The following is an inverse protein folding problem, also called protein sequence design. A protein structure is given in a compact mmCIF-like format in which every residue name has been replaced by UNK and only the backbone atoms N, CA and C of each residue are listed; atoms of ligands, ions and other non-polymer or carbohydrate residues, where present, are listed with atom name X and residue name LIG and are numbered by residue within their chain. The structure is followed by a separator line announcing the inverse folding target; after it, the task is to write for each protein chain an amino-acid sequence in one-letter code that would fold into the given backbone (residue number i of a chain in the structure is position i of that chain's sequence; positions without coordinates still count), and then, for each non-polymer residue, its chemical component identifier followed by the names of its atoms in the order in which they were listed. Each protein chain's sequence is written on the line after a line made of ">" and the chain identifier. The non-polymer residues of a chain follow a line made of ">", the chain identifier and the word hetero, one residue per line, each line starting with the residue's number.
data_IF_864254174040
#
_entry.id   IF_864254174040
#
_cell.length_a   1.000
_cell.length_b   1.000
_cell.length_c   1.000
_cell.angle_alpha   90.00
_cell.angle_beta   90.00
_cell.angle_gamma   90.00
#
_symmetry.space_group_name_H-M   'P 1'
#
loop_
_entity.id
_entity.type
_entity.pdbx_description
1 polymer ?
#
# COMPACT_ATOMS: atom_id res chain seq x y z
N UNK A 1 -7.19 -13.37 10.05
CA UNK A 1 -8.74 -12.77 9.55
C UNK A 1 -8.16 -11.65 8.08
N UNK A 2 -8.59 -11.63 6.88
CA UNK A 2 -8.21 -10.57 5.98
C UNK A 2 -9.13 -9.57 6.03
N UNK A 3 -8.51 -8.01 5.96
CA UNK A 3 -9.15 -6.48 5.92
C UNK A 3 -8.41 -5.83 4.73
N UNK A 4 -9.49 -5.35 4.19
CA UNK A 4 -8.91 -3.93 3.54
C UNK A 4 -9.13 -2.63 4.24
N UNK A 5 -8.27 -1.90 4.00
CA UNK A 5 -7.94 -0.87 4.54
C UNK A 5 -7.40 0.50 3.41
N UNK A 6 -7.86 1.50 3.50
CA UNK A 6 -7.48 2.52 2.94
C UNK A 6 -6.10 3.16 2.62
N UNK A 7 -5.36 3.74 2.55
CA UNK A 7 -4.10 4.27 2.54
C UNK A 7 -4.04 5.00 1.85
N UNK A 8 -2.85 5.59 1.75
CA UNK A 8 -1.89 6.94 0.91
C UNK A 8 -0.83 6.85 0.62
N UNK A 9 -0.23 6.31 -0.61
CA UNK A 9 0.48 6.18 -1.32
C UNK A 9 1.50 7.39 -1.21
N UNK A 10 2.80 7.50 0.07
CA UNK A 10 3.98 8.13 0.06
C UNK A 10 4.95 8.01 -0.91
N UNK A 11 5.27 6.60 -1.56
CA UNK A 11 6.23 6.56 -2.48
C UNK A 11 6.01 5.46 -3.20
N UNK A 12 6.82 4.90 -4.50
CA UNK A 12 7.09 4.18 -4.93
C UNK A 12 7.86 3.70 -6.31
N UNK A 13 8.50 2.36 -5.61
CA UNK A 13 9.79 2.21 -6.15
C UNK A 13 9.35 0.81 -7.29
N UNK A 14 9.89 1.84 -8.83
CA UNK A 14 9.49 0.66 -9.86
C UNK A 14 10.35 -0.65 -9.87
N UNK A 15 11.68 -0.24 -9.40
CA UNK A 15 12.24 -1.27 -9.46
C UNK A 15 12.21 -2.51 -8.58
N UNK A 16 11.43 -2.77 -7.24
CA UNK A 16 11.32 -3.22 -6.60
C UNK A 16 9.98 -3.90 -6.52
N UNK A 17 9.11 -3.31 -7.35
CA UNK A 17 7.52 -3.42 -6.88
C UNK A 17 7.03 -2.83 -5.80
N UNK A 18 7.47 -2.25 -5.01
CA UNK A 18 7.18 -2.00 -3.19
C UNK A 18 7.10 -0.11 -3.18
N UNK A 19 6.01 -0.13 -2.44
CA UNK A 19 5.32 1.26 -2.63
C UNK A 19 5.50 1.54 -0.73
N UNK A 20 5.50 3.04 -0.16
CA UNK A 20 5.42 3.06 0.97
C UNK A 20 3.79 3.64 1.03
N UNK A 21 3.35 3.61 2.10
CA UNK A 21 1.85 3.94 2.35
C UNK A 21 1.73 4.49 3.71
N UNK A 22 1.00 5.04 3.93
CA UNK A 22 -0.31 5.69 5.11
C UNK A 22 -1.42 5.00 5.39
N UNK A 23 -1.25 4.36 6.24
CA UNK A 23 -3.25 4.14 6.56
C UNK A 23 -3.56 4.99 7.20
N UNK A 24 -4.88 4.95 6.71
CA UNK A 24 -5.86 6.05 7.13
C UNK A 24 -6.16 5.58 8.70
N UNK A 25 -6.33 4.52 8.85
CA UNK A 25 -7.02 4.01 10.90
C UNK A 25 -5.75 4.02 11.57
N UNK A 26 -4.79 4.23 11.15
CA UNK A 26 -3.17 4.45 12.10
C UNK A 26 -2.46 6.39 11.37
N UNK A 27 -2.97 6.98 11.95
CA UNK A 27 -2.33 8.50 11.59
C UNK A 27 -0.86 8.24 11.46
N UNK A 28 -0.47 7.68 12.32
CA UNK A 28 0.98 7.67 12.72
C UNK A 28 2.02 6.43 12.33
N UNK A 29 1.20 5.58 11.18
CA UNK A 29 2.53 4.54 10.71
C UNK A 29 2.59 4.40 9.27
N UNK A 30 3.59 4.65 8.98
CA UNK A 30 4.02 4.76 7.77
C UNK A 30 4.49 3.23 7.56
N UNK A 31 4.04 2.47 6.35
CA UNK A 31 4.15 1.17 6.15
C UNK A 31 4.87 1.19 4.75
N UNK A 32 6.45 1.02 4.56
CA UNK A 32 7.70 1.17 3.90
C UNK A 32 7.31 -0.59 3.28
N UNK A 33 7.64 -1.03 1.99
CA UNK A 33 8.22 -2.24 1.18
C UNK A 33 7.20 -2.90 0.86
N UNK A 34 6.07 -1.94 0.83
CA UNK A 34 4.95 -3.07 0.76
C UNK A 34 4.54 -3.51 -0.58
N UNK A 35 4.71 -4.88 -1.11
CA UNK A 35 4.49 -5.19 -2.47
C UNK A 35 2.84 -4.60 -2.87
N UNK A 36 3.51 -4.17 -4.57
CA UNK A 36 2.33 -3.42 -5.06
C UNK A 36 1.61 -4.88 -6.16
N UNK A 37 0.63 -4.96 -6.61
CA UNK A 37 0.01 -5.72 -7.62
C UNK A 37 0.75 -5.51 -8.71
N UNK A 38 1.28 -6.50 -8.94
CA UNK A 38 1.76 -5.95 -11.13
C UNK A 38 0.79 -5.99 -11.89
N UNK A 39 -0.57 -5.81 -11.81
CA UNK A 39 -1.76 -5.58 -12.51
C UNK A 39 -1.67 -4.13 -12.78
N UNK A 40 -1.20 -3.28 -11.73
CA UNK A 40 -1.22 -1.84 -11.91
C UNK A 40 -0.17 -0.78 -12.33
N UNK A 41 -0.81 -0.16 -13.44
CA UNK A 41 0.48 0.58 -13.95
C UNK A 41 1.54 1.11 -13.15
N UNK A 42 2.29 1.18 -13.49
CA UNK A 42 3.53 2.18 -12.13
C UNK A 42 3.25 3.60 -12.70
N UNK A 43 2.41 4.11 -13.75
CA UNK A 43 2.34 5.38 -14.25
C UNK A 43 1.35 6.02 -13.22
N UNK A 44 0.27 4.48 -12.22
CA UNK A 44 -0.79 5.48 -11.82
C UNK A 44 -0.29 5.55 -10.25
N UNK A 45 0.81 4.49 -9.71
CA UNK A 45 1.10 5.10 -8.60
C UNK A 45 2.24 5.83 -8.12
N UNK A 46 1.33 7.09 -8.54
CA UNK A 46 1.74 8.84 -7.97
C UNK A 46 1.49 8.88 -6.24
N UNK A 47 2.80 9.50 -5.78
CA UNK A 47 2.60 10.06 -4.19
C UNK A 47 1.54 10.97 -4.21
N UNK A 48 0.34 10.67 -2.93
CA UNK A 48 -0.25 11.32 -2.13
C UNK A 48 -1.90 10.86 -3.27
N UNK A 49 -1.69 9.80 -3.97
CA UNK A 49 -3.06 9.03 -4.00
C UNK A 49 -3.72 7.99 -3.02
N UNK A 50 -4.62 7.52 -3.47
CA UNK A 50 -5.87 6.87 -2.38
C UNK A 50 -5.48 5.34 -2.98
N UNK A 51 -5.18 4.89 -2.37
CA UNK A 51 -4.43 3.23 -2.08
C UNK A 51 -5.68 1.69 -1.64
N UNK A 52 -6.26 1.07 -2.10
CA UNK A 52 -6.63 0.25 -1.43
C UNK A 52 -5.73 -1.14 -0.80
N UNK A 53 -5.64 -1.24 0.48
CA UNK A 53 -3.98 -2.18 0.68
C UNK A 53 -4.92 -3.34 1.57
N UNK A 54 -4.83 -4.53 1.03
CA UNK A 54 -5.12 -5.66 1.64
C UNK A 54 -4.53 -6.31 2.54
N UNK A 55 -4.02 -6.23 3.86
CA UNK A 55 -3.67 -6.94 5.09
C UNK A 55 -4.38 -8.10 4.98
N UNK A 56 -3.17 -9.19 5.29
CA UNK A 56 -3.21 -10.88 5.44
C UNK A 56 -3.09 -11.18 6.70
N UNK A 57 -2.16 -10.08 7.78
CA UNK A 57 -2.41 -10.77 9.33
C UNK A 57 -2.39 -9.32 9.53
N UNK A 58 -3.28 -8.97 10.48
CA UNK A 58 -3.45 -7.80 11.62
C UNK A 58 -2.52 -7.23 12.67
N UNK A 59 -1.90 -8.69 13.07
CA UNK A 59 -0.72 -8.71 14.00
C UNK A 59 0.86 -8.40 13.33
N UNK A 60 0.31 -7.82 11.92
CA UNK A 60 1.83 -8.09 11.66
C UNK A 60 1.21 -6.88 9.86
N UNK A 61 1.13 -5.60 10.04
CA UNK A 61 0.93 -4.97 9.25
C UNK A 61 1.55 -4.60 8.08
N UNK A 62 2.94 -5.19 8.14
CA UNK A 62 3.73 -4.93 7.01
C UNK A 62 3.47 -6.43 6.27
N UNK A 63 3.06 -7.45 6.35
CA UNK A 63 1.90 -8.65 5.93
C UNK A 63 0.57 -7.69 4.98
N UNK A 64 0.83 -7.24 4.00
CA UNK A 64 -0.02 -6.68 3.44
C UNK A 64 0.29 -6.34 1.63
N UNK A 65 -0.51 -6.02 0.70
CA UNK A 65 -0.47 -5.85 -0.77
C UNK A 65 -1.14 -4.72 -0.67
N UNK A 66 -0.59 -4.00 -2.13
CA UNK A 66 -1.62 -2.93 -2.70
C UNK A 66 -1.85 -3.94 -3.90
N UNK A 67 -3.55 -3.65 -3.90
CA UNK A 67 -5.02 -4.03 -4.31
C UNK A 67 -5.18 -3.11 -5.44
N UNK A 68 -5.22 -2.02 -5.55
CA UNK A 68 -5.85 -0.78 -6.62
C UNK A 68 -5.40 0.41 -5.86
N UNK A 69 -5.27 1.83 -7.30
CA UNK A 69 -4.78 3.00 -6.51
C UNK A 69 -6.33 3.72 -7.42
N UNK A 70 -6.79 4.93 -6.59
CA UNK A 70 -7.88 5.95 -7.01
C UNK A 70 -7.21 7.25 -7.36
#
# INVERSE_FOLDING_TARGET
>A
MFIVERGTLLAFSSGTYTATLQIAGSLSSSIAAVPVSRGIDAAELTASRRVAVAIFDAGNPVDAMVIGVH
#
